data_IF_542090622082
#
_entry.id   IF_542090622082
#
_cell.length_a   1.000
_cell.length_b   1.000
_cell.length_c   1.000
_cell.angle_alpha   90.00
_cell.angle_beta   90.00
_cell.angle_gamma   90.00
#
_symmetry.space_group_name_H-M   'P 1'
#
loop_
_entity.id
_entity.type
_entity.pdbx_description
1 polymer ?
#
# COMPACT_ATOMS: atom_id res chain seq x y z
N UNK A 1 -25.82 -32.06 -10.33
CA UNK A 1 -25.86 -32.75 -9.48
C UNK A 1 -25.01 -31.65 -8.83
N UNK A 2 -25.77 -31.11 -7.18
CA UNK A 2 -25.57 -30.35 -6.67
C UNK A 2 -23.83 -30.37 -6.17
N UNK A 3 -23.01 -29.41 -6.21
CA UNK A 3 -21.47 -29.37 -5.98
C UNK A 3 -21.68 -29.10 -4.48
N UNK A 4 -21.24 -30.23 -3.77
CA UNK A 4 -20.73 -30.19 -2.20
C UNK A 4 -19.86 -28.81 -1.82
N UNK A 5 -20.34 -28.30 -1.60
CA UNK A 5 -19.05 -26.74 -1.13
C UNK A 5 -18.00 -26.65 -0.17
N UNK A 6 -18.00 -28.22 0.60
CA UNK A 6 -17.26 -28.61 1.33
C UNK A 6 -16.09 -29.59 1.24
N UNK A 7 -16.44 -30.13 -0.09
CA UNK A 7 -15.82 -31.27 -1.05
C UNK A 7 -14.42 -31.07 -1.34
N UNK A 8 -13.52 -31.43 -1.78
CA UNK A 8 -12.01 -31.13 -1.84
C UNK A 8 -12.16 -30.36 -3.55
N UNK A 9 -11.12 -29.52 -3.15
CA UNK A 9 -11.26 -28.37 -4.93
C UNK A 9 -10.55 -29.55 -5.32
N UNK A 10 -11.15 -29.56 -7.09
CA UNK A 10 -10.46 -30.19 -8.34
C UNK A 10 -8.92 -29.27 -8.65
N UNK A 11 -8.36 -30.00 -9.34
CA UNK A 11 -7.05 -29.05 -10.49
C UNK A 11 -7.79 -28.09 -11.24
N UNK A 12 -9.10 -27.94 -11.55
CA UNK A 12 -9.69 -26.70 -12.17
C UNK A 12 -10.14 -26.05 -11.56
N UNK A 13 -10.76 -26.44 -9.78
CA UNK A 13 -11.02 -25.33 -9.08
C UNK A 13 -9.83 -24.88 -8.55
N UNK A 14 -8.69 -25.06 -8.38
CA UNK A 14 -7.58 -24.27 -8.52
C UNK A 14 -6.67 -23.54 -9.20
N UNK A 15 -6.60 -24.16 -10.74
CA UNK A 15 -6.70 -23.20 -11.59
C UNK A 15 -7.31 -22.08 -11.92
N UNK A 16 -8.79 -21.72 -11.20
CA UNK A 16 -9.82 -20.72 -11.46
C UNK A 16 -9.35 -19.80 -10.55
N UNK A 17 -8.54 -20.25 -9.48
CA UNK A 17 -8.76 -19.96 -7.96
C UNK A 17 -7.17 -18.98 -7.92
N UNK A 18 -5.84 -19.17 -9.07
CA UNK A 18 -5.11 -18.68 -9.14
C UNK A 18 -5.30 -17.79 -10.45
N UNK A 19 -6.09 -18.06 -11.20
CA UNK A 19 -6.34 -17.38 -12.42
C UNK A 19 -7.08 -16.07 -11.83
N UNK A 20 -7.74 -15.75 -10.69
CA UNK A 20 -8.48 -15.03 -10.38
C UNK A 20 -7.46 -14.07 -9.44
N UNK A 21 -6.34 -14.65 -8.83
CA UNK A 21 -5.71 -13.68 -8.03
C UNK A 21 -4.77 -12.78 -8.78
N UNK A 22 -4.16 -13.63 -10.20
CA UNK A 22 -3.74 -12.77 -10.85
C UNK A 22 -3.55 -11.54 -11.72
N UNK A 23 -5.23 -11.01 -11.71
CA UNK A 23 -5.99 -10.48 -12.29
C UNK A 23 -6.18 -9.13 -11.44
N UNK A 24 -5.20 -8.52 -10.27
CA UNK A 24 -6.19 -7.28 -9.96
C UNK A 24 -4.98 -5.94 -11.10
N UNK A 25 -6.37 -5.98 -12.16
CA UNK A 25 -6.06 -4.72 -12.40
C UNK A 25 -6.59 -3.50 -11.60
N UNK A 26 -6.29 -3.75 -10.29
CA UNK A 26 -6.26 -2.90 -9.29
C UNK A 26 -5.15 -1.08 -10.27
N UNK A 27 -5.69 -1.04 -10.81
CA UNK A 27 -4.75 0.60 -11.52
C UNK A 27 -5.06 1.25 -10.24
N UNK A 28 -3.38 1.61 -10.09
CA UNK A 28 -3.23 2.48 -9.06
C UNK A 28 -3.28 3.39 -9.36
N UNK A 29 -4.56 4.40 -8.92
CA UNK A 29 -4.92 5.99 -9.02
C UNK A 29 -3.96 7.10 -9.06
N UNK A 30 -2.35 6.45 -8.32
CA UNK A 30 -1.50 7.20 -8.44
C UNK A 30 -0.95 7.38 -9.60
N UNK A 31 -1.05 9.01 -10.12
CA UNK A 31 -0.59 9.44 -11.43
C UNK A 31 1.03 9.20 -11.21
N UNK A 32 1.82 8.45 -10.57
CA UNK A 32 2.71 8.31 -10.60
C UNK A 32 3.28 7.22 -9.88
N UNK A 33 4.67 6.34 -10.31
CA UNK A 33 5.56 5.72 -9.90
C UNK A 33 6.03 6.05 -8.55
N UNK A 34 6.33 4.77 -7.02
CA UNK A 34 6.50 5.47 -5.79
C UNK A 34 7.50 4.66 -5.46
N UNK A 35 8.91 5.22 -5.36
CA UNK A 35 9.84 4.02 -4.42
C UNK A 35 9.33 4.06 -3.04
N UNK A 36 9.79 2.85 -2.59
CA UNK A 36 9.61 2.39 -1.13
C UNK A 36 10.92 2.66 -0.50
N UNK A 37 11.08 3.56 0.75
CA UNK A 37 12.01 3.91 1.42
C UNK A 37 11.98 3.66 2.82
N UNK A 38 13.12 3.51 3.45
CA UNK A 38 12.78 3.38 4.91
C UNK A 38 14.12 4.63 5.44
N UNK A 39 14.13 5.47 5.32
CA UNK A 39 15.33 6.64 5.90
C UNK A 39 14.84 7.31 6.76
N UNK A 40 15.81 7.98 7.71
CA UNK A 40 15.35 9.03 8.32
C UNK A 40 14.59 10.36 7.75
N UNK A 41 13.78 11.05 8.26
CA UNK A 41 12.92 12.27 8.36
C UNK A 41 13.00 12.77 9.14
N UNK A 42 12.73 14.12 8.63
CA UNK A 42 12.22 15.58 9.56
C UNK A 42 11.04 15.83 8.61
N UNK A 43 9.58 16.50 9.97
CA UNK A 43 8.71 17.29 9.36
C UNK A 43 8.40 18.52 10.06
N UNK A 44 8.97 19.72 9.38
CA UNK A 44 9.16 21.00 9.79
C UNK A 44 7.30 21.86 10.08
N UNK A 45 6.66 21.93 10.97
CA UNK A 45 5.32 22.50 10.97
C UNK A 45 5.62 24.14 10.69
N UNK A 46 4.48 24.54 10.56
CA UNK A 46 4.34 25.88 10.38
C UNK A 46 5.01 26.47 11.67
N UNK A 47 4.73 26.09 12.75
CA UNK A 47 5.00 26.63 14.45
C UNK A 47 5.91 26.74 14.73
N UNK A 48 7.25 25.99 13.43
CA UNK A 48 8.94 25.65 13.87
C UNK A 48 9.37 24.71 14.68
N UNK A 49 8.09 23.65 15.05
CA UNK A 49 8.77 22.47 15.78
C UNK A 49 9.14 21.82 14.46
N UNK A 50 9.96 20.73 14.70
CA UNK A 50 10.60 19.89 14.20
C UNK A 50 10.38 18.31 14.56
N UNK A 51 9.91 17.73 14.14
CA UNK A 51 8.87 16.39 14.29
C UNK A 51 9.83 14.96 13.51
N UNK A 52 10.49 13.83 14.67
CA UNK A 52 11.29 12.99 13.39
C UNK A 52 10.04 12.15 12.93
N UNK A 53 10.43 11.43 11.84
CA UNK A 53 9.74 10.84 10.58
C UNK A 53 10.64 9.68 9.96
N UNK A 54 9.95 8.75 9.60
CA UNK A 54 10.72 7.75 8.75
C UNK A 54 9.88 8.00 7.06
N UNK A 55 10.87 8.05 6.31
CA UNK A 55 9.88 7.81 4.84
C UNK A 55 9.67 6.31 4.86
N UNK A 56 8.16 6.16 4.29
CA UNK A 56 7.93 5.02 3.49
C UNK A 56 8.00 4.75 2.18
N UNK A 57 7.40 6.28 1.66
CA UNK A 57 7.74 6.13 -0.22
C UNK A 57 7.69 7.26 -0.70
N UNK A 58 8.27 7.39 -1.86
CA UNK A 58 8.37 8.91 -2.46
C UNK A 58 8.27 8.76 -3.85
N UNK A 59 7.59 9.50 -4.66
CA UNK A 59 7.00 9.94 -5.71
C UNK A 59 7.97 11.36 -6.25
N UNK A 60 7.48 12.02 -7.60
CA UNK A 60 8.05 12.80 -8.19
C UNK A 60 6.73 14.21 -7.89
N UNK A 61 5.80 13.66 -7.16
CA UNK A 61 5.17 14.68 -6.90
C UNK A 61 4.54 14.28 -5.36
N UNK A 62 5.14 13.24 -4.39
CA UNK A 62 4.78 13.59 -2.82
C UNK A 62 5.56 12.52 -1.91
N UNK A 63 5.61 12.43 -0.99
CA UNK A 63 6.65 11.82 -0.11
C UNK A 63 5.23 10.94 0.76
N UNK A 64 5.53 9.51 1.19
CA UNK A 64 4.99 9.15 2.39
C UNK A 64 5.24 9.04 3.29
N UNK A 65 5.15 9.59 4.89
CA UNK A 65 6.00 9.58 6.09
C UNK A 65 5.57 8.70 7.36
N UNK A 66 6.20 8.10 8.14
CA UNK A 66 5.50 7.86 8.93
C UNK A 66 6.18 8.28 10.31
N UNK A 67 5.23 8.89 11.62
CA UNK A 67 5.85 9.76 12.80
C UNK A 67 4.65 9.22 13.84
N UNK A 68 5.39 9.82 15.08
CA UNK A 68 4.28 9.16 16.08
C UNK A 68 3.74 10.82 16.52
N UNK A 69 2.67 10.58 16.94
CA UNK A 69 1.48 11.61 16.84
C UNK A 69 0.26 11.89 15.80
N UNK A 70 -1.11 12.53 16.23
CA UNK A 70 -1.34 13.48 15.47
C UNK A 70 -0.67 14.62 15.05
N UNK A 71 -0.41 15.05 13.85
CA UNK A 71 0.17 16.02 12.61
C UNK A 71 -0.71 17.10 12.08
N UNK A 72 -1.07 17.99 12.17
CA UNK A 72 -1.34 19.31 11.16
C UNK A 72 -0.40 19.66 10.78
N UNK A 73 -0.15 19.36 9.30
CA UNK A 73 0.57 20.39 9.06
C UNK A 73 -0.06 21.24 8.51
N UNK A 74 0.06 22.44 8.89
CA UNK A 74 -0.61 23.89 8.94
C UNK A 74 -0.19 24.55 6.99
#
# INVERSE_FOLDING_TARGET
MSVDPWSRPTLDDLRRVLESIGKNDVEHERSAERLELSVPAEVQTLRGNTVSAMTREISRFGIGLFHKGYLTPG
#
